data_IF_254785518421
#
_entry.id   IF_254785518421
#
_cell.length_a   1.000
_cell.length_b   1.000
_cell.length_c   1.000
_cell.angle_alpha   90.00
_cell.angle_beta   90.00
_cell.angle_gamma   90.00
#
_symmetry.space_group_name_H-M   'P 1'
#
loop_
_entity.id
_entity.type
_entity.pdbx_description
1 polymer ?
#
# COMPACT_ATOMS: atom_id res chain seq x y z
N UNK A 1 -23.05 15.18 -7.73
CA UNK A 1 -22.46 15.77 -6.67
C UNK A 1 -22.30 16.91 -6.59
N UNK A 2 -22.75 17.74 -5.58
CA UNK A 2 -22.80 18.79 -5.05
C UNK A 2 -20.96 18.94 -4.56
N UNK A 3 -20.22 20.29 -4.89
CA UNK A 3 -19.46 20.60 -3.59
C UNK A 3 -19.26 20.14 -2.17
N UNK A 4 -20.82 20.53 -1.48
CA UNK A 4 -20.80 20.09 -0.38
C UNK A 4 -20.69 18.63 0.01
N UNK A 5 -20.73 17.71 -0.95
CA UNK A 5 -20.43 16.23 -0.93
C UNK A 5 -19.49 15.94 -0.77
N UNK A 6 -18.31 16.63 -1.92
CA UNK A 6 -17.42 16.29 -1.85
C UNK A 6 -16.26 16.51 -1.11
N UNK A 7 -16.70 17.42 -0.07
CA UNK A 7 -15.94 17.43 1.00
C UNK A 7 -16.17 17.34 2.53
N UNK A 8 -17.54 16.12 1.85
CA UNK A 8 -17.79 15.10 3.53
C UNK A 8 -16.59 14.28 3.80
N UNK A 9 -16.64 14.14 5.37
CA UNK A 9 -15.13 13.59 5.65
C UNK A 9 -15.59 12.20 5.27
N UNK A 10 -14.37 11.63 4.71
CA UNK A 10 -14.45 10.39 4.57
C UNK A 10 -14.52 9.31 5.94
N UNK A 11 -15.41 8.12 5.19
CA UNK A 11 -15.11 6.83 6.55
C UNK A 11 -14.43 6.13 6.83
N UNK A 12 -13.76 6.08 5.40
CA UNK A 12 -12.72 4.36 5.26
C UNK A 12 -11.35 4.84 4.87
N UNK A 13 -10.07 5.03 5.61
CA UNK A 13 -8.79 5.09 5.20
C UNK A 13 -7.82 4.29 4.85
N UNK A 14 -7.04 3.89 3.89
CA UNK A 14 -6.98 3.12 3.09
C UNK A 14 -5.19 3.85 3.06
N UNK A 15 -4.14 3.37 3.15
CA UNK A 15 -2.82 3.39 2.91
C UNK A 15 -1.94 2.31 1.89
N UNK A 16 -1.20 2.59 0.90
CA UNK A 16 -0.45 1.71 -0.02
C UNK A 16 1.03 2.00 0.03
N UNK A 17 1.66 1.22 0.61
CA UNK A 17 3.09 1.13 0.04
C UNK A 17 3.68 0.59 -1.46
N UNK A 18 4.29 1.51 -1.96
CA UNK A 18 4.01 1.64 -3.66
C UNK A 18 5.52 1.83 -3.57
N UNK A 19 6.07 0.65 -4.66
CA UNK A 19 7.40 1.08 -5.00
C UNK A 19 8.23 2.47 -5.72
N UNK A 20 9.09 2.97 -5.18
CA UNK A 20 9.48 4.43 -5.68
C UNK A 20 9.49 4.85 -6.73
N UNK A 21 9.60 4.03 -7.81
CA UNK A 21 9.93 4.04 -9.20
C UNK A 21 8.36 3.84 -9.68
N UNK A 22 7.94 3.39 -9.27
CA UNK A 22 6.26 3.19 -9.91
C UNK A 22 5.59 4.79 -9.77
N UNK A 23 5.18 5.25 -11.56
CA UNK A 23 4.05 6.20 -11.65
C UNK A 23 2.75 5.61 -11.81
N UNK A 24 2.51 4.80 -11.78
CA UNK A 24 1.30 4.24 -12.05
C UNK A 24 0.20 4.04 -10.87
N UNK A 25 0.56 3.45 -9.85
CA UNK A 25 -0.35 2.80 -8.69
C UNK A 25 -1.27 4.14 -8.14
N UNK A 26 -0.64 5.14 -8.08
CA UNK A 26 -1.33 6.61 -7.26
C UNK A 26 -2.18 6.79 -8.31
N UNK A 27 -1.72 6.91 -9.34
CA UNK A 27 -2.79 7.80 -10.67
C UNK A 27 -4.25 6.74 -10.70
N UNK A 28 -3.96 5.38 -10.74
CA UNK A 28 -4.36 4.68 -11.02
C UNK A 28 -6.06 4.58 -10.19
N UNK A 29 -5.04 4.41 -8.65
CA UNK A 29 -5.85 4.51 -7.78
C UNK A 29 -7.28 5.23 -7.30
N UNK A 30 -6.60 6.86 -7.47
CA UNK A 30 -6.81 8.11 -7.58
C UNK A 30 -7.86 8.31 -8.66
N UNK A 31 -7.83 7.50 -9.57
CA UNK A 31 -8.70 7.42 -10.55
C UNK A 31 -9.93 6.77 -10.27
N UNK A 32 -10.11 5.37 -9.68
CA UNK A 32 -10.91 4.41 -9.24
C UNK A 32 -11.48 5.15 -8.15
N UNK A 33 -11.19 5.62 -7.56
CA UNK A 33 -11.53 6.24 -6.10
C UNK A 33 -12.06 7.52 -5.92
N UNK A 34 -12.62 8.02 -7.42
CA UNK A 34 -13.00 9.18 -7.61
C UNK A 34 -14.77 8.69 -7.61
N UNK A 35 -14.92 7.52 -8.07
CA UNK A 35 -16.13 7.16 -7.68
C UNK A 35 -16.52 6.69 -6.44
N UNK A 36 -15.66 6.84 -5.52
CA UNK A 36 -15.93 6.52 -3.77
C UNK A 36 -15.61 7.35 -3.02
N UNK A 37 -16.35 8.28 -2.72
CA UNK A 37 -15.43 10.02 -1.92
C UNK A 37 -15.39 9.28 -0.65
N UNK A 38 -16.49 7.67 -0.11
CA UNK A 38 -16.01 7.45 1.56
C UNK A 38 -14.58 7.28 1.75
N UNK A 39 -13.93 6.94 0.71
CA UNK A 39 -12.34 6.26 1.00
C UNK A 39 -11.41 7.26 0.55
N UNK A 40 -10.97 7.26 1.54
CA UNK A 40 -9.17 8.81 1.62
C UNK A 40 -8.07 7.53 1.17
N UNK A 41 -7.04 7.97 0.38
CA UNK A 41 -6.54 6.86 -0.24
C UNK A 41 -4.95 7.86 0.07
N UNK A 42 -3.67 7.20 0.92
CA UNK A 42 -2.56 7.64 1.45
C UNK A 42 -1.51 6.54 0.98
N UNK A 43 -0.19 7.72 0.27
CA UNK A 43 0.52 6.58 -0.28
C UNK A 43 2.00 6.85 0.41
N UNK A 44 3.34 6.06 0.37
CA UNK A 44 4.39 5.82 1.20
C UNK A 44 5.11 4.77 -0.21
N UNK A 45 6.08 5.49 -0.20
CA UNK A 45 7.01 4.69 -1.18
C UNK A 45 8.63 3.89 -0.28
N UNK A 46 8.39 3.00 -1.06
CA UNK A 46 9.65 2.49 -0.47
C UNK A 46 10.40 1.87 -1.78
N UNK A 47 11.84 2.21 -1.64
CA UNK A 47 12.74 2.00 -2.80
C UNK A 47 13.21 0.46 -3.10
N UNK A 48 12.20 0.78 -4.60
CA UNK A 48 12.71 -0.07 -5.38
C UNK A 48 13.12 0.86 -6.88
N UNK A 49 14.14 0.61 -7.37
CA UNK A 49 14.35 1.24 -8.66
C UNK A 49 14.49 0.31 -9.35
N UNK A 50 14.00 0.64 -10.95
CA UNK A 50 13.95 0.07 -11.96
C UNK A 50 13.80 -1.42 -11.53
N UNK A 51 13.77 -1.82 -13.31
CA UNK A 51 14.15 -3.38 -13.20
C UNK A 51 15.51 -3.99 -13.25
N UNK A 52 16.03 -4.41 -11.57
CA UNK A 52 17.05 -4.94 -12.04
C UNK A 52 17.21 -6.64 -12.49
N UNK A 53 17.92 -6.58 -12.96
CA UNK A 53 18.43 -8.66 -13.53
C UNK A 53 19.71 -8.79 -13.05
N UNK A 54 19.35 -9.80 -12.02
CA UNK A 54 18.48 -10.41 -11.42
C UNK A 54 17.25 -9.40 -10.57
N UNK A 55 16.33 -9.78 -10.50
CA UNK A 55 15.64 -9.38 -9.79
C UNK A 55 15.51 -9.69 -7.96
N UNK A 56 15.42 -8.72 -6.84
CA UNK A 56 15.95 -8.99 -5.75
C UNK A 56 15.07 -10.23 -5.43
N UNK A 57 16.15 -11.21 -4.40
CA UNK A 57 15.16 -12.25 -3.88
C UNK A 57 14.61 -12.11 -2.72
N UNK A 58 14.69 -10.33 -2.30
CA UNK A 58 13.87 -10.39 -1.11
C UNK A 58 13.15 -9.33 -1.06
N UNK A 59 12.27 -8.58 0.13
CA UNK A 59 12.17 -7.32 0.05
C UNK A 59 12.96 -6.56 1.01
N UNK A 60 12.92 -5.43 0.59
CA UNK A 60 13.83 -4.92 1.64
C UNK A 60 12.57 -4.50 2.96
N UNK A 61 12.40 -5.21 3.52
CA UNK A 61 11.66 -5.08 4.82
C UNK A 61 11.89 -3.87 5.93
N UNK A 62 12.80 -3.40 5.84
CA UNK A 62 13.48 -2.57 7.20
C UNK A 62 12.82 -0.99 6.26
N UNK A 63 12.75 -0.76 4.87
CA UNK A 63 12.27 0.46 4.32
C UNK A 63 10.74 0.12 3.96
N UNK A 64 10.23 -0.56 3.67
CA UNK A 64 8.63 -0.81 3.85
C UNK A 64 8.10 -0.97 5.37
N UNK A 65 8.97 -1.06 6.12
CA UNK A 65 8.04 -1.47 7.66
C UNK A 65 8.05 0.03 7.47
N UNK A 66 9.75 1.06 7.91
CA UNK A 66 9.85 2.25 7.77
C UNK A 66 8.41 3.07 6.85
N UNK A 67 8.21 2.99 6.24
CA UNK A 67 7.04 3.50 5.17
C UNK A 67 5.67 3.09 5.88
N UNK A 68 5.21 1.88 6.25
CA UNK A 68 4.29 1.56 7.32
C UNK A 68 4.31 2.32 8.66
N UNK A 69 4.97 2.57 9.05
CA UNK A 69 5.41 3.00 10.66
C UNK A 69 4.39 4.28 10.17
N UNK A 70 5.31 5.09 9.44
CA UNK A 70 5.05 6.30 8.98
C UNK A 70 3.19 6.76 8.69
N UNK A 71 3.06 6.01 7.78
CA UNK A 71 1.38 5.85 7.25
C UNK A 71 0.57 5.20 8.79
N UNK A 72 0.70 4.83 9.16
CA UNK A 72 0.49 4.34 10.82
C UNK A 72 0.21 5.26 11.61
N UNK A 73 0.70 7.08 11.05
CA UNK A 73 0.49 7.85 12.24
C UNK A 73 -0.86 8.53 11.53
N UNK A 74 -1.28 8.14 10.67
CA UNK A 74 -2.63 8.82 10.17
C UNK A 74 -4.03 8.10 10.81
N UNK A 75 -3.63 7.07 11.13
CA UNK A 75 -4.72 5.75 11.64
C UNK A 75 -5.37 5.43 10.93
N UNK A 76 -4.63 4.72 9.69
CA UNK A 76 -5.31 4.34 8.59
C UNK A 76 -6.84 2.57 9.17
N UNK A 77 -7.29 2.39 8.16
CA UNK A 77 -7.85 1.34 8.55
C UNK A 77 -6.98 -0.36 7.88
N UNK A 78 -7.16 -0.14 6.77
CA UNK A 78 -6.16 -0.61 5.76
C UNK A 78 -4.48 -0.16 5.30
N UNK A 79 -3.59 -1.44 5.67
CA UNK A 79 -2.25 -0.84 4.64
C UNK A 79 -1.76 -2.08 3.71
N UNK A 80 -1.87 -1.80 2.64
CA UNK A 80 -1.20 -2.62 1.59
C UNK A 80 0.00 -2.38 0.93
N UNK A 81 0.92 -3.23 1.16
CA UNK A 81 1.88 -3.40 -0.47
C UNK A 81 1.39 -3.88 -1.89
N UNK A 82 1.48 -2.59 -2.68
CA UNK A 82 1.36 -2.72 -3.82
C UNK A 82 2.20 -2.65 -4.38
N UNK A 83 3.08 -3.63 -4.81
CA UNK A 83 3.88 -4.59 -5.90
C UNK A 83 4.22 -5.37 -6.73
N UNK A 84 3.96 -5.77 -8.11
CA UNK A 84 4.07 -6.70 -8.54
C UNK A 84 5.15 -8.14 -8.40
N UNK A 85 6.72 -7.72 -7.93
CA UNK A 85 7.77 -7.96 -7.75
C UNK A 85 7.36 -8.92 -6.52
N UNK A 86 6.61 -9.49 -5.48
CA UNK A 86 5.76 -10.05 -4.69
C UNK A 86 5.30 -10.96 -4.82
N UNK A 87 4.57 -11.14 -6.16
CA UNK A 87 4.38 -12.20 -6.92
C UNK A 87 5.22 -13.14 -7.40
N UNK A 88 6.72 -12.84 -7.59
CA UNK A 88 7.62 -13.90 -8.51
C UNK A 88 8.24 -14.15 -6.92
N UNK A 89 8.19 -14.08 -6.03
CA UNK A 89 9.02 -13.83 -5.17
C UNK A 89 8.24 -15.59 -4.07
N UNK A 90 7.40 -15.38 -3.04
CA UNK A 90 7.14 -15.34 -2.01
C UNK A 90 5.99 -15.74 -1.33
N UNK A 91 4.71 -16.59 -1.24
CA UNK A 91 3.82 -16.27 -0.15
C UNK A 91 4.29 -16.07 0.73
N UNK A 92 5.17 -16.85 1.72
CA UNK A 92 5.60 -16.57 2.89
C UNK A 92 5.81 -15.78 3.14
N UNK A 93 7.24 -14.72 2.34
CA UNK A 93 7.34 -13.42 2.43
C UNK A 93 6.30 -11.89 3.18
N UNK A 94 5.21 -12.38 2.09
CA UNK A 94 4.09 -11.36 1.95
C UNK A 94 3.39 -11.98 3.34
N UNK A 95 3.00 -12.91 3.64
CA UNK A 95 2.28 -13.31 5.04
C UNK A 95 3.12 -12.80 6.23
N UNK A 96 4.70 -12.65 5.77
CA UNK A 96 5.14 -12.47 7.41
C UNK A 96 5.05 -10.12 7.38
N UNK A 97 5.45 -10.13 6.37
CA UNK A 97 5.06 -8.34 6.12
C UNK A 97 4.04 -8.29 6.48
N UNK A 98 2.50 -8.87 6.24
CA UNK A 98 1.61 -8.40 6.73
C UNK A 98 1.19 -8.44 7.89
N UNK A 99 1.80 -9.20 9.12
CA UNK A 99 1.78 -9.66 10.06
C UNK A 99 2.86 -8.60 10.37
N UNK A 100 4.15 -8.22 10.52
CA UNK A 100 4.35 -6.82 10.81
C UNK A 100 3.78 -5.41 10.80
N UNK A 101 3.34 -5.43 9.56
CA UNK A 101 2.57 -3.78 9.33
C UNK A 101 1.55 -4.18 10.17
N UNK A 102 0.74 -4.99 10.17
CA UNK A 102 -0.22 -5.44 11.47
C UNK A 102 0.46 -5.08 12.70
N UNK A 103 1.24 -5.13 13.42
CA UNK A 103 1.96 -5.47 14.50
C UNK A 103 2.39 -3.89 14.95
N UNK A 104 2.92 -3.20 13.69
CA UNK A 104 3.50 -1.53 14.02
C UNK A 104 2.62 -0.77 13.96
N UNK A 105 1.33 -1.19 12.81
CA UNK A 105 0.15 -0.22 12.82
C UNK A 105 -1.20 -0.20 13.38
N UNK A 106 -1.46 -1.14 13.99
CA UNK A 106 -2.52 -1.61 14.52
C UNK A 106 -4.04 -1.67 13.21
N UNK A 107 -3.63 -1.49 11.77
CA UNK A 107 -4.35 -1.64 10.75
C UNK A 107 -4.38 -3.10 10.49
N UNK A 108 -5.70 -3.16 9.28
CA UNK A 108 -5.59 -4.35 8.48
C UNK A 108 -4.47 -4.35 7.27
N UNK A 109 -3.61 -5.36 6.64
CA UNK A 109 -2.61 -5.62 6.25
C UNK A 109 -3.14 -6.20 4.97
N UNK A 110 -2.57 -6.24 3.75
CA UNK A 110 -2.66 -7.17 2.60
C UNK A 110 -1.54 -6.69 1.67
N UNK A 111 -1.42 -7.55 0.76
CA UNK A 111 -0.37 -7.31 -0.52
C UNK A 111 -1.65 -7.45 -1.84
N UNK A 112 -0.57 -6.53 -2.69
CA UNK A 112 -0.94 -7.08 -4.01
C UNK A 112 -1.67 -8.56 -4.74
N UNK A 113 -0.59 -9.33 -4.26
CA UNK A 113 -0.62 -10.89 -4.28
C UNK A 113 -1.88 -11.54 -3.69
N UNK A 114 -1.96 -11.43 -2.46
CA UNK A 114 -2.95 -11.78 -1.06
C UNK A 114 -3.93 -11.41 -1.45
N UNK A 115 -4.40 -10.33 -1.95
CA UNK A 115 -5.51 -9.60 -2.78
C UNK A 115 -6.10 -10.73 -4.06
N UNK A 116 -5.54 -11.30 -4.43
CA UNK A 116 -5.96 -12.14 -5.66
C UNK A 116 -5.79 -13.59 -5.31
N UNK A 117 -5.63 -14.31 -4.15
CA UNK A 117 -5.83 -15.49 -3.79
C UNK A 117 -7.08 -15.16 -3.15
#
# INVERSE_FOLDING_TARGET
>A
MTPRERFQAPKHFCGWITPSANTVVERVTLGILREFPQVSAHFSRTSVVGAVDPYPLTYDFDDMLACARVLGDAKLDVVAWNGSKGGSLDFALDHQLVERIQTLTGARSTTSTLAID
#
